data_IF_794471308357
#
_entry.id   IF_794471308357
#
_cell.length_a   1.000
_cell.length_b   1.000
_cell.length_c   1.000
_cell.angle_alpha   90.00
_cell.angle_beta   90.00
_cell.angle_gamma   90.00
#
_symmetry.space_group_name_H-M   'P 1'
#
loop_
_entity.id
_entity.type
_entity.pdbx_description
1 polymer ?
#
# COMPACT_ATOMS: atom_id res chain seq x y z
N UNK A 1 27.06 41.61 12.57
CA UNK A 1 27.45 39.92 11.21
C UNK A 1 26.73 38.90 11.50
N UNK A 2 25.68 38.58 10.57
CA UNK A 2 25.02 36.98 10.70
C UNK A 2 26.33 35.58 11.15
N UNK A 3 27.09 35.89 10.21
CA UNK A 3 28.03 34.88 10.94
C UNK A 3 28.98 34.67 11.66
N UNK A 4 29.28 35.57 12.60
CA UNK A 4 29.65 35.69 13.86
C UNK A 4 28.41 35.37 14.74
N UNK A 5 27.66 36.05 14.69
CA UNK A 5 26.70 35.93 15.42
C UNK A 5 25.89 34.24 15.63
N UNK A 6 25.84 33.32 14.29
CA UNK A 6 25.70 32.11 14.11
C UNK A 6 26.84 31.36 14.65
N UNK A 7 28.16 31.70 14.77
CA UNK A 7 29.10 30.82 15.29
C UNK A 7 29.45 30.83 16.57
N UNK A 8 29.05 31.94 16.91
CA UNK A 8 29.11 31.99 18.61
C UNK A 8 27.62 31.45 19.04
N UNK A 9 26.47 30.95 18.69
CA UNK A 9 25.36 30.39 19.22
C UNK A 9 24.75 29.10 18.78
N UNK A 10 25.50 28.40 18.03
CA UNK A 10 25.66 26.90 17.41
C UNK A 10 24.64 26.20 18.43
N UNK A 11 25.36 25.96 19.97
CA UNK A 11 24.77 25.08 20.83
C UNK A 11 23.51 25.40 21.11
N UNK A 12 23.02 26.97 21.51
CA UNK A 12 22.04 27.29 21.68
C UNK A 12 20.77 27.31 20.63
N UNK A 13 21.23 27.40 19.01
CA UNK A 13 20.36 27.06 18.20
C UNK A 13 20.19 25.85 18.02
N UNK A 14 20.57 24.76 18.40
CA UNK A 14 20.67 23.52 18.05
C UNK A 14 19.71 22.81 18.98
N UNK A 15 19.76 23.62 20.22
CA UNK A 15 18.91 23.41 21.25
C UNK A 15 17.42 23.49 21.22
N UNK A 16 17.53 24.98 20.75
CA UNK A 16 16.04 25.86 20.28
C UNK A 16 15.23 24.82 19.15
N UNK A 17 15.98 24.51 17.81
CA UNK A 17 15.32 23.71 16.81
C UNK A 17 15.19 22.07 17.65
N UNK A 18 16.18 21.89 18.40
CA UNK A 18 15.57 20.36 18.88
C UNK A 18 14.01 20.54 19.91
N UNK A 19 14.01 21.68 20.61
CA UNK A 19 12.65 22.21 21.86
C UNK A 19 11.45 22.46 20.86
N UNK A 20 11.50 23.16 19.41
CA UNK A 20 10.36 23.20 18.61
C UNK A 20 9.97 21.99 17.80
N UNK A 21 11.23 20.75 17.22
CA UNK A 21 10.51 19.85 16.72
C UNK A 21 10.08 18.45 17.23
N UNK A 22 10.69 19.01 19.25
CA UNK A 22 9.87 18.02 19.70
C UNK A 22 8.70 18.66 20.00
N UNK A 23 7.74 19.26 20.22
CA UNK A 23 6.66 20.04 21.02
C UNK A 23 5.67 19.98 19.55
N UNK A 24 6.11 19.20 18.61
CA UNK A 24 4.74 19.02 17.17
C UNK A 24 4.20 18.14 17.77
N UNK A 25 2.85 18.22 17.77
CA UNK A 25 1.69 16.91 17.68
C UNK A 25 2.17 16.30 17.01
N UNK A 26 1.87 14.60 17.56
CA UNK A 26 1.96 13.42 16.37
C UNK A 26 3.04 12.88 16.22
N UNK A 27 4.39 13.85 16.48
CA UNK A 27 5.89 13.42 16.50
C UNK A 27 6.69 12.98 17.55
N UNK A 28 7.13 11.60 17.41
CA UNK A 28 7.63 10.49 18.51
C UNK A 28 9.43 10.61 17.57
N UNK A 29 9.85 11.99 17.78
CA UNK A 29 11.02 11.87 17.39
C UNK A 29 12.18 11.17 18.21
N UNK A 30 13.10 10.36 17.87
CA UNK A 30 14.36 10.30 18.63
C UNK A 30 15.33 10.90 18.68
N UNK A 31 15.81 11.22 19.87
CA UNK A 31 17.27 11.82 19.81
C UNK A 31 18.14 12.00 18.96
N UNK A 32 18.41 10.77 18.25
CA UNK A 32 19.06 10.80 16.74
C UNK A 32 18.77 11.58 15.64
N UNK A 33 17.21 11.68 15.31
CA UNK A 33 16.46 12.21 14.38
C UNK A 33 16.44 13.98 15.24
N UNK A 34 16.50 14.33 16.40
CA UNK A 34 16.37 15.53 16.76
C UNK A 34 17.80 16.31 16.31
N UNK A 35 18.82 15.50 16.03
CA UNK A 35 20.31 15.84 15.99
C UNK A 35 20.84 15.65 14.71
N UNK A 36 20.20 14.97 13.83
CA UNK A 36 20.42 15.22 12.25
C UNK A 36 20.53 16.36 11.52
N UNK A 37 21.36 16.72 10.49
CA UNK A 37 21.71 17.64 9.68
C UNK A 37 21.78 19.00 10.08
N UNK A 38 21.10 19.55 11.20
CA UNK A 38 21.26 21.25 11.73
C UNK A 38 22.52 21.80 12.56
N UNK A 39 23.48 21.15 12.92
CA UNK A 39 24.98 21.15 12.95
C UNK A 39 25.93 21.49 11.34
N UNK A 40 25.54 20.70 10.82
CA UNK A 40 26.02 20.31 9.03
C UNK A 40 25.99 21.91 8.54
N UNK A 41 24.48 21.56 8.44
CA UNK A 41 23.68 22.92 7.39
C UNK A 41 23.99 24.49 8.29
N UNK A 42 23.94 24.41 9.65
CA UNK A 42 24.58 25.41 10.27
C UNK A 42 25.94 26.15 10.12
N UNK A 43 26.90 25.10 9.69
CA UNK A 43 28.26 25.35 9.37
C UNK A 43 28.47 25.76 7.99
N UNK A 44 27.61 25.07 7.23
CA UNK A 44 27.92 25.59 5.81
C UNK A 44 27.23 26.80 5.44
N UNK A 45 26.21 27.28 6.00
CA UNK A 45 25.15 28.93 6.15
C UNK A 45 26.68 29.53 7.23
N UNK A 46 27.44 29.25 8.04
CA UNK A 46 27.87 30.53 8.70
C UNK A 46 29.66 30.14 7.19
N UNK A 47 29.85 29.58 6.79
CA UNK A 47 31.29 29.76 5.79
C UNK A 47 30.41 30.20 4.41
N UNK A 48 29.20 29.82 3.86
CA UNK A 48 28.38 30.80 3.13
C UNK A 48 28.11 32.40 3.20
N UNK A 49 27.66 32.70 4.19
CA UNK A 49 27.88 34.12 5.21
C UNK A 49 29.23 34.67 4.77
N UNK A 50 29.86 34.04 5.45
CA UNK A 50 31.39 34.12 5.49
C UNK A 50 32.13 34.50 4.28
N UNK A 51 32.23 33.64 3.17
CA UNK A 51 32.90 33.98 2.06
C UNK A 51 32.16 34.95 1.56
N UNK A 52 30.75 34.92 1.22
CA UNK A 52 30.13 36.55 0.55
C UNK A 52 30.32 37.64 1.04
N UNK A 53 30.75 37.64 2.11
CA UNK A 53 31.16 39.05 2.83
C UNK A 53 32.83 39.18 2.13
N UNK A 54 33.56 38.18 2.64
CA UNK A 54 35.03 38.28 2.00
C UNK A 54 35.42 38.08 0.71
N UNK A 55 34.64 37.12 -0.26
CA UNK A 55 35.46 37.07 -1.58
C UNK A 55 34.51 37.19 -2.49
N UNK A 56 32.85 37.37 -1.89
CA UNK A 56 31.85 37.83 -2.85
C UNK A 56 30.99 36.97 -3.25
N UNK A 57 29.97 37.03 -4.37
CA UNK A 57 28.88 36.18 -4.69
C UNK A 57 29.37 34.60 -5.45
N UNK A 58 30.18 34.91 -5.64
CA UNK A 58 31.10 33.62 -6.44
C UNK A 58 31.66 32.45 -5.55
N UNK A 59 31.99 32.94 -4.41
CA UNK A 59 32.67 31.92 -3.35
C UNK A 59 31.31 30.82 -2.61
N UNK A 60 30.83 32.43 -2.34
CA UNK A 60 29.53 31.75 -1.36
C UNK A 60 28.75 31.03 -2.36
N UNK A 61 28.24 31.14 -3.55
CA UNK A 61 27.64 30.16 -4.16
C UNK A 61 27.99 28.77 -4.99
N UNK A 62 29.31 28.90 -4.45
CA UNK A 62 30.27 27.55 -4.62
C UNK A 62 29.81 26.40 -3.31
N UNK A 63 30.02 26.79 -2.40
CA UNK A 63 29.08 26.34 -1.04
C UNK A 63 27.55 26.34 -1.42
N UNK A 64 27.05 26.97 -1.21
CA UNK A 64 25.15 26.95 -0.97
C UNK A 64 24.62 26.89 -2.53
N UNK A 65 25.25 26.78 -3.13
CA UNK A 65 24.54 27.24 -4.41
C UNK A 65 23.63 28.08 -5.44
N UNK A 66 23.86 28.62 -6.62
CA UNK A 66 23.17 29.46 -6.95
C UNK A 66 21.59 29.49 -6.62
N UNK A 67 20.67 30.84 -6.96
CA UNK A 67 19.12 30.85 -6.21
C UNK A 67 18.75 30.03 -7.36
N UNK A 68 17.68 29.04 -7.08
CA UNK A 68 17.12 28.23 -7.91
C UNK A 68 17.77 26.91 -7.98
N UNK A 69 18.88 27.24 -7.82
CA UNK A 69 19.91 25.92 -7.64
C UNK A 69 20.57 25.59 -9.10
N UNK A 70 21.09 24.24 -8.89
CA UNK A 70 21.67 23.75 -10.66
C UNK A 70 21.44 22.07 -10.35
N UNK A 71 20.58 21.76 -10.97
CA UNK A 71 20.04 20.50 -11.41
C UNK A 71 21.51 19.38 -11.67
N UNK A 72 22.33 19.80 -12.81
CA UNK A 72 23.77 19.42 -13.59
C UNK A 72 24.57 18.91 -12.17
N UNK A 73 24.64 19.97 -11.41
CA UNK A 73 25.59 20.10 -10.52
C UNK A 73 25.12 20.20 -8.69
N UNK A 74 24.96 19.51 -8.10
CA UNK A 74 24.75 19.83 -6.60
C UNK A 74 26.22 20.68 -6.06
N UNK A 75 25.75 21.94 -5.08
CA UNK A 75 26.47 21.94 -4.21
C UNK A 75 27.15 21.82 -2.93
N UNK A 76 28.23 22.43 -2.14
CA UNK A 76 28.41 21.49 -1.54
C UNK A 76 27.48 21.07 -0.57
N UNK A 77 26.40 21.61 -0.03
CA UNK A 77 25.40 22.14 0.90
C UNK A 77 23.94 21.12 0.08
N UNK A 78 24.25 21.17 -0.87
CA UNK A 78 23.36 20.05 -2.24
C UNK A 78 23.48 18.87 -1.73
N UNK A 79 24.83 18.68 -1.49
CA UNK A 79 25.12 17.15 -1.42
C UNK A 79 24.49 16.24 -0.30
N UNK A 80 24.98 17.38 0.87
CA UNK A 80 24.83 16.94 2.50
C UNK A 80 23.49 17.19 2.36
N UNK A 81 22.73 18.13 2.03
CA UNK A 81 21.05 18.18 2.07
C UNK A 81 20.26 16.87 1.17
N UNK A 82 20.93 16.28 0.70
CA UNK A 82 20.66 15.34 -0.24
C UNK A 82 20.73 14.13 0.50
N UNK A 83 21.98 13.97 1.35
CA UNK A 83 22.00 13.01 1.89
C UNK A 83 21.22 13.33 3.12
N UNK A 84 21.25 14.41 4.16
CA UNK A 84 19.84 14.35 5.03
C UNK A 84 18.43 14.10 4.77
N UNK A 85 17.82 14.04 3.25
CA UNK A 85 17.33 13.57 3.08
C UNK A 85 16.68 12.28 2.80
N UNK A 86 18.00 11.59 2.26
CA UNK A 86 18.08 10.01 2.68
C UNK A 86 17.92 9.55 3.84
N UNK A 87 18.61 10.07 4.93
CA UNK A 87 18.74 9.59 6.18
C UNK A 87 17.45 9.90 6.61
N UNK A 88 16.63 11.26 6.54
CA UNK A 88 15.57 10.63 7.43
C UNK A 88 14.16 10.21 6.61
N UNK A 89 14.54 9.56 5.24
CA UNK A 89 13.70 8.60 4.92
C UNK A 89 13.49 7.33 5.46
N UNK A 90 14.97 6.99 5.90
CA UNK A 90 15.28 6.20 7.01
C UNK A 90 14.84 5.82 7.83
N UNK A 91 14.22 7.22 8.97
CA UNK A 91 13.54 7.62 9.72
C UNK A 91 12.21 7.36 9.77
N UNK A 92 11.56 7.05 8.62
CA UNK A 92 10.21 7.33 8.66
C UNK A 92 10.20 8.51 8.73
N UNK A 93 10.64 9.22 8.11
CA UNK A 93 10.33 10.94 7.91
C UNK A 93 9.19 10.95 6.91
N UNK A 94 7.70 12.23 6.76
CA UNK A 94 7.48 12.35 6.08
C UNK A 94 8.07 13.88 5.17
N UNK A 95 7.75 14.26 3.86
CA UNK A 95 8.04 14.81 3.05
C UNK A 95 7.51 16.19 3.76
N UNK A 96 6.67 16.55 4.53
CA UNK A 96 5.99 17.79 5.45
C UNK A 96 6.49 18.04 6.23
N UNK A 97 7.50 16.73 7.17
CA UNK A 97 8.31 16.55 8.39
C UNK A 97 9.26 17.70 7.81
N UNK A 98 9.70 17.03 6.94
CA UNK A 98 11.61 17.37 6.25
C UNK A 98 11.61 18.95 6.00
N UNK A 99 10.16 19.51 5.36
CA UNK A 99 10.12 21.08 5.21
C UNK A 99 10.09 21.68 6.11
N UNK A 100 9.43 21.19 7.06
CA UNK A 100 9.27 21.71 8.51
C UNK A 100 11.01 22.11 9.47
N UNK A 101 11.23 21.12 9.38
CA UNK A 101 12.59 20.85 9.98
C UNK A 101 13.75 22.25 8.96
N UNK A 102 13.50 22.51 8.52
CA UNK A 102 14.43 23.39 7.52
C UNK A 102 13.53 24.99 8.19
N UNK A 103 12.21 25.10 8.32
CA UNK A 103 11.40 26.05 8.58
C UNK A 103 11.64 26.29 10.26
N UNK A 104 11.52 25.61 11.14
CA UNK A 104 12.18 25.15 12.52
C UNK A 104 13.50 25.96 12.67
N UNK A 105 14.38 25.95 11.78
CA UNK A 105 15.96 26.22 11.87
C UNK A 105 15.77 27.46 12.05
N UNK A 106 15.13 27.94 10.48
CA UNK A 106 14.37 29.97 10.22
C UNK A 106 14.22 30.56 11.55
N UNK A 107 12.93 30.08 12.32
CA UNK A 107 12.72 30.58 13.20
C UNK A 107 13.24 30.77 14.53
N UNK A 108 14.01 29.35 14.68
CA UNK A 108 15.12 29.56 15.48
C UNK A 108 16.29 30.84 15.62
N UNK A 109 16.67 30.78 14.36
CA UNK A 109 17.75 31.27 14.12
C UNK A 109 17.23 33.10 14.46
N UNK A 110 15.86 33.63 13.87
CA UNK A 110 15.23 34.15 13.85
C UNK A 110 14.92 35.42 15.17
N UNK A 111 14.58 34.42 15.92
CA UNK A 111 14.11 34.39 17.30
C UNK A 111 15.07 34.53 18.84
N UNK A 112 16.29 34.09 18.11
CA UNK A 112 17.57 34.22 18.83
C UNK A 112 18.33 35.51 18.71
N UNK A 113 17.80 36.22 17.50
CA UNK A 113 18.61 37.19 16.91
C UNK A 113 17.73 38.63 17.52
N UNK A 114 16.07 38.22 17.72
CA UNK A 114 15.36 38.94 18.38
C UNK A 114 15.65 39.22 19.88
N UNK A 115 15.99 37.96 20.53
CA UNK A 115 16.12 38.42 22.10
C UNK A 115 17.76 38.45 22.27
N UNK A 116 18.48 38.63 21.21
CA UNK A 116 19.97 39.40 21.85
C UNK A 116 20.12 41.00 21.39
N UNK A 117 18.81 41.40 20.76
CA UNK A 117 18.75 42.89 20.03
C UNK A 117 20.43 42.50 18.68
N UNK A 118 20.01 41.32 18.19
CA UNK A 118 21.27 41.30 16.78
C UNK A 118 20.52 42.04 15.36
N UNK A 119 20.40 42.59 14.85
CA UNK A 119 19.64 42.84 13.65
C UNK A 119 20.62 42.54 12.51
N UNK A 120 19.82 41.50 11.51
CA UNK A 120 20.32 41.18 10.24
C UNK A 120 20.45 42.30 9.57
N UNK A 121 21.21 42.40 7.96
CA UNK A 121 21.21 43.12 6.85
C UNK A 121 20.18 42.50 6.00
N UNK A 122 19.57 43.30 5.19
CA UNK A 122 18.57 42.73 4.13
C UNK A 122 19.45 41.78 3.37
N UNK A 123 20.85 42.43 3.07
CA UNK A 123 21.52 40.74 2.11
C UNK A 123 22.03 39.93 3.03
N UNK A 124 22.46 39.58 4.38
CA UNK A 124 22.16 38.83 5.20
C UNK A 124 21.58 37.50 5.31
N UNK A 125 20.41 38.17 5.14
CA UNK A 125 18.71 37.29 5.46
C UNK A 125 18.35 36.64 3.91
N UNK A 126 18.85 37.68 2.82
CA UNK A 126 18.73 37.06 1.00
C UNK A 126 19.57 35.69 1.24
N UNK A 127 20.86 35.48 1.89
CA UNK A 127 21.41 34.71 1.60
C UNK A 127 21.32 33.39 2.52
N UNK A 128 20.62 33.71 3.81
CA UNK A 128 20.13 32.64 4.72
C UNK A 128 18.95 32.10 3.89
N UNK A 129 17.94 32.54 3.07
CA UNK A 129 16.88 32.10 2.62
C UNK A 129 17.16 31.22 1.32
N UNK A 130 18.27 32.08 0.85
CA UNK A 130 18.52 31.44 -0.50
C UNK A 130 19.10 29.95 -0.12
N UNK A 131 20.06 30.24 1.20
CA UNK A 131 20.53 28.29 1.48
C UNK A 131 19.26 27.65 1.88
N UNK A 132 18.69 27.79 2.20
CA UNK A 132 17.46 27.22 3.26
C UNK A 132 16.80 26.79 1.81
N UNK A 133 15.96 27.24 1.07
CA UNK A 133 15.15 27.17 -0.28
C UNK A 133 16.30 25.98 -0.78
N UNK A 134 17.59 26.35 -1.19
CA UNK A 134 18.17 24.89 -1.81
C UNK A 134 18.79 23.90 -0.81
N UNK A 135 18.50 23.88 0.07
CA UNK A 135 18.65 22.65 1.14
C UNK A 135 17.41 21.96 0.92
N UNK A 136 16.11 22.63 1.49
CA UNK A 136 14.82 21.85 1.27
C UNK A 136 14.57 21.53 0.11
N UNK A 137 14.92 21.76 -1.01
CA UNK A 137 14.94 21.57 -2.47
C UNK A 137 15.49 20.37 -2.74
N UNK A 138 16.73 19.82 -2.54
CA UNK A 138 17.83 18.66 -2.62
C UNK A 138 17.29 17.66 -1.62
N UNK A 139 17.19 18.47 -0.45
CA UNK A 139 16.85 17.09 0.62
C UNK A 139 15.38 16.95 0.04
N UNK A 140 14.18 17.29 -0.29
CA UNK A 140 12.75 16.51 -0.70
C UNK A 140 13.27 16.60 -1.87
N UNK A 141 14.11 16.63 -2.97
CA UNK A 141 13.97 15.56 -4.13
C UNK A 141 14.88 14.65 -4.42
N UNK A 142 15.89 14.67 -3.40
CA UNK A 142 16.72 13.01 -2.62
C UNK A 142 15.29 12.10 -2.11
N UNK A 143 14.75 12.53 -1.29
CA UNK A 143 14.05 11.95 -0.33
C UNK A 143 12.51 11.55 -0.90
N UNK A 144 12.33 12.27 -1.98
CA UNK A 144 10.97 11.62 -3.00
C UNK A 144 11.58 10.96 -3.78
N UNK A 145 12.94 10.64 -4.47
CA UNK A 145 13.10 10.08 -5.35
C UNK A 145 13.90 8.64 -4.94
N UNK A 146 14.50 8.56 -3.53
CA UNK A 146 14.93 7.31 -2.89
C UNK A 146 13.00 6.97 -2.08
N UNK A 147 12.66 7.78 -2.19
CA UNK A 147 11.16 6.57 -1.70
C UNK A 147 10.59 6.12 -2.95
N UNK A 148 10.46 6.78 -4.12
CA UNK A 148 10.38 6.47 -4.96
C UNK A 148 10.54 4.61 -5.59
N UNK A 149 11.96 4.69 -5.48
CA UNK A 149 13.05 3.60 -5.83
C UNK A 149 12.76 2.56 -4.80
N UNK A 150 12.27 3.17 -3.21
CA UNK A 150 11.91 1.77 -2.36
C UNK A 150 10.79 1.20 -3.00
N UNK A 151 9.67 1.82 -2.96
CA UNK A 151 8.27 1.44 -3.22
C UNK A 151 8.40 0.57 -4.53
N UNK A 152 9.09 0.87 -5.63
CA UNK A 152 9.26 0.30 -6.78
C UNK A 152 9.68 -1.64 -6.35
N UNK A 153 11.00 -1.49 -5.32
CA UNK A 153 11.93 -1.85 -5.01
C UNK A 153 10.97 -3.27 -4.29
N UNK A 154 10.13 -2.62 -3.20
CA UNK A 154 9.04 -3.96 -2.57
C UNK A 154 8.15 -4.19 -3.71
N UNK A 155 7.72 -3.37 -4.70
CA UNK A 155 6.86 -4.31 -5.43
C UNK A 155 6.92 -5.34 -6.29
N UNK A 156 8.43 -5.08 -6.96
CA UNK A 156 9.18 -6.54 -7.57
C UNK A 156 9.72 -7.24 -6.42
N UNK A 157 9.44 -7.04 -5.48
CA UNK A 157 10.21 -8.43 -4.65
C UNK A 157 9.10 -8.89 -4.03
N UNK A 158 7.69 -8.22 -4.25
CA UNK A 158 6.01 -9.23 -3.75
C UNK A 158 5.84 -9.45 -4.85
N UNK A 159 5.91 -9.40 -6.25
CA UNK A 159 6.06 -9.83 -7.14
C UNK A 159 6.84 -11.16 -7.75
N UNK A 160 7.93 -11.17 -7.74
CA UNK A 160 8.88 -12.12 -7.40
C UNK A 160 8.48 -13.00 -6.41
N UNK A 161 8.11 -12.47 -4.95
CA UNK A 161 8.25 -13.95 -4.33
C UNK A 161 6.42 -14.38 -4.82
N UNK A 162 5.48 -13.86 -5.25
CA UNK A 162 4.31 -14.24 -5.66
C UNK A 162 3.96 -15.23 -6.69
N UNK A 163 5.43 -14.91 -7.82
CA UNK A 163 5.97 -15.83 -9.20
C UNK A 163 6.40 -17.14 -8.51
N UNK A 164 7.58 -16.78 -7.43
CA UNK A 164 8.38 -17.77 -6.78
C UNK A 164 7.33 -19.07 -6.21
N UNK A 165 6.33 -18.59 -5.70
CA UNK A 165 5.08 -19.71 -4.93
C UNK A 165 4.49 -19.88 -6.02
N UNK A 166 3.92 -19.52 -7.14
CA UNK A 166 3.12 -20.14 -7.88
C UNK A 166 3.98 -21.47 -8.89
N UNK A 167 5.47 -21.27 -9.18
CA UNK A 167 6.38 -21.92 -9.48
C UNK A 167 6.22 -22.85 -8.60
N UNK A 168 6.23 -23.47 -7.35
CA UNK A 168 6.65 -24.28 -6.59
C UNK A 168 4.98 -24.91 -6.52
N UNK A 169 3.90 -24.61 -6.26
CA UNK A 169 2.79 -25.12 -6.77
C UNK A 169 2.64 -25.72 -7.78
N UNK A 170 2.37 -25.18 -8.91
CA UNK A 170 2.59 -25.38 -10.39
C UNK A 170 3.38 -26.93 -10.30
N UNK A 171 4.59 -26.72 -10.37
CA UNK A 171 5.72 -28.05 -9.96
C UNK A 171 4.92 -29.30 -9.28
N UNK A 172 4.63 -28.55 -8.10
CA UNK A 172 4.07 -29.92 -7.03
C UNK A 172 2.96 -30.32 -7.53
N UNK A 173 1.95 -29.92 -8.39
CA UNK A 173 0.63 -30.08 -8.88
C UNK A 173 1.28 -30.94 -10.07
N UNK A 174 2.18 -30.58 -10.98
CA UNK A 174 2.49 -31.36 -11.95
C UNK A 174 3.53 -32.34 -11.42
N UNK A 175 4.29 -32.90 -10.49
CA UNK A 175 4.66 -34.21 -10.53
C UNK A 175 3.95 -34.66 -9.67
N UNK A 176 2.78 -34.44 -8.93
CA UNK A 176 1.65 -35.19 -8.74
C UNK A 176 1.22 -36.00 -10.05
N UNK A 177 0.53 -35.18 -10.92
CA UNK A 177 -0.03 -35.27 -12.00
C UNK A 177 1.19 -36.59 -12.77
N UNK A 178 2.11 -36.60 -12.73
CA UNK A 178 3.41 -36.99 -13.40
C UNK A 178 3.40 -38.41 -12.85
N UNK A 179 3.21 -38.46 -11.92
CA UNK A 179 3.50 -39.76 -11.01
C UNK A 179 2.15 -40.31 -10.71
N UNK A 180 0.84 -40.14 -11.11
CA UNK A 180 -0.30 -40.56 -11.42
C UNK A 180 -0.56 -41.47 -12.22
N UNK A 181 0.63 -40.62 -13.58
CA UNK A 181 0.63 -41.32 -14.76
C UNK A 181 1.43 -42.45 -14.74
N UNK A 182 2.38 -42.40 -14.41
CA UNK A 182 3.46 -43.02 -14.42
C UNK A 182 3.01 -44.73 -13.55
N UNK A 183 2.38 -44.38 -12.51
CA UNK A 183 1.15 -45.76 -11.80
C UNK A 183 0.50 -46.18 -12.16
N UNK A 184 0.01 -45.52 -13.44
CA UNK A 184 -1.39 -45.58 -14.09
C UNK A 184 -0.46 -46.81 -15.29
N UNK A 185 0.39 -46.15 -16.10
CA UNK A 185 1.17 -46.91 -17.19
C UNK A 185 1.72 -48.35 -16.29
N UNK A 186 2.46 -48.66 -15.45
CA UNK A 186 3.29 -49.18 -14.76
C UNK A 186 2.06 -50.09 -14.25
N UNK A 187 1.08 -49.84 -13.42
CA UNK A 187 0.07 -50.91 -13.23
C UNK A 187 -1.00 -51.40 -13.95
N UNK A 188 -1.12 -51.01 -15.19
CA UNK A 188 -2.36 -50.82 -15.97
C UNK A 188 -3.61 -50.90 -15.59
N UNK A 189 -3.46 -49.42 -14.53
CA UNK A 189 -4.54 -49.09 -13.39
C UNK A 189 -5.38 -47.33 -14.68
N UNK A 190 -6.53 -47.95 -14.33
CA UNK A 190 -7.78 -47.78 -15.55
C UNK A 190 -8.00 -46.52 -14.62
N UNK A 191 -8.15 -45.30 -16.03
CA UNK A 191 -8.39 -43.85 -15.23
C UNK A 191 -9.34 -43.17 -14.53
N UNK A 192 -10.34 -43.92 -14.52
CA UNK A 192 -11.60 -43.96 -13.47
C UNK A 192 -11.58 -44.73 -11.98
N UNK A 193 -10.26 -44.92 -11.91
CA UNK A 193 -9.67 -45.13 -10.64
C UNK A 193 -9.05 -44.21 -9.65
N UNK A 194 -8.49 -44.77 -7.97
CA UNK A 194 -8.06 -43.76 -7.57
C UNK A 194 -7.11 -42.38 -7.91
N UNK A 195 -5.81 -43.57 -8.60
CA UNK A 195 -5.21 -43.07 -9.16
C UNK A 195 -5.39 -41.86 -10.33
N UNK A 196 -6.97 -42.28 -11.23
CA UNK A 196 -7.01 -41.51 -12.16
C UNK A 196 -7.68 -40.03 -11.62
N UNK A 197 -8.64 -40.37 -10.11
CA UNK A 197 -9.21 -39.23 -9.37
C UNK A 197 -7.53 -38.23 -8.90
N UNK A 198 -6.65 -39.08 -8.34
CA UNK A 198 -5.25 -37.98 -8.31
C UNK A 198 -5.26 -37.47 -9.06
N UNK A 199 -5.01 -38.01 -10.16
CA UNK A 199 -4.44 -36.72 -12.21
C UNK A 199 -5.08 -35.83 -12.02
N UNK A 200 -6.51 -35.92 -12.14
CA UNK A 200 -7.83 -34.97 -12.29
C UNK A 200 -7.47 -34.51 -11.20
N UNK A 201 -6.93 -34.29 -10.14
CA UNK A 201 -7.26 -33.63 -9.24
C UNK A 201 -5.88 -32.40 -9.21
N UNK A 202 -4.91 -33.22 -9.33
CA UNK A 202 -3.61 -32.29 -9.59
C UNK A 202 -3.46 -31.76 -10.74
N UNK A 203 -4.31 -31.56 -12.36
CA UNK A 203 -4.28 -31.01 -13.49
C UNK A 203 -5.72 -29.68 -12.71
N UNK A 204 -6.56 -30.61 -12.48
CA UNK A 204 -7.66 -28.99 -11.45
C UNK A 204 -6.92 -27.84 -11.02
N UNK A 205 -5.92 -28.66 -10.12
CA UNK A 205 -5.08 -27.59 -9.35
C UNK A 205 -4.01 -26.50 -9.97
N UNK A 206 -3.95 -27.29 -11.19
CA UNK A 206 -2.88 -26.20 -12.04
C UNK A 206 -4.04 -25.41 -12.75
N UNK A 207 -5.14 -25.69 -13.45
CA UNK A 207 -5.90 -24.79 -13.97
C UNK A 207 -6.28 -23.53 -13.45
N UNK A 208 -6.73 -24.19 -12.05
CA UNK A 208 -6.80 -22.54 -10.67
C UNK A 208 -5.84 -21.85 -10.66
N UNK A 209 -4.58 -22.46 -10.41
CA UNK A 209 -3.70 -21.74 -10.10
C UNK A 209 -2.98 -20.24 -11.59
N UNK A 210 -3.06 -21.15 -12.76
CA UNK A 210 -2.88 -20.61 -13.99
C UNK A 210 -4.23 -19.17 -13.98
N UNK A 211 -5.25 -19.43 -13.66
CA UNK A 211 -6.67 -18.70 -13.79
C UNK A 211 -6.32 -17.87 -12.82
N UNK A 212 -6.02 -17.83 -11.62
CA UNK A 212 -5.51 -17.12 -10.83
C UNK A 212 -4.55 -16.10 -10.85
N UNK A 213 -3.53 -16.45 -11.22
CA UNK A 213 -2.33 -15.97 -11.74
C UNK A 213 -2.70 -14.98 -12.64
N UNK A 214 -3.83 -15.34 -14.14
CA UNK A 214 -4.01 -14.51 -15.24
C UNK A 214 -4.83 -13.39 -14.57
N UNK A 215 -5.55 -13.51 -13.73
CA UNK A 215 -6.61 -12.59 -12.78
C UNK A 215 -5.63 -11.64 -11.99
N UNK A 216 -4.67 -12.12 -11.32
CA UNK A 216 -4.07 -11.22 -10.51
C UNK A 216 -2.75 -9.96 -11.45
N UNK A 217 -2.64 -10.85 -13.13
CA UNK A 217 -2.17 -9.91 -13.78
C UNK A 217 -3.02 -8.98 -14.18
N UNK A 218 -4.38 -8.66 -14.70
CA UNK A 218 -5.54 -8.51 -15.56
C UNK A 218 -6.12 -7.34 -14.61
N UNK A 219 -5.87 -7.68 -12.84
CA UNK A 219 -6.25 -6.64 -12.17
C UNK A 219 -5.21 -5.90 -11.76
N UNK A 220 -3.90 -6.09 -11.50
CA UNK A 220 -3.34 -4.72 -11.64
C UNK A 220 -2.14 -4.58 -12.63
N UNK A 221 -2.65 -4.50 -14.02
CA UNK A 221 -2.96 -4.30 -15.66
C UNK A 221 -3.33 -2.88 -15.28
N UNK A 222 -2.66 -2.10 -16.56
CA UNK A 222 -3.50 -0.78 -17.40
C UNK A 222 -4.23 -1.49 -18.10
N UNK A 223 -4.71 -2.77 -18.40
CA UNK A 223 -5.49 -3.06 -19.32
C UNK A 223 -6.63 -1.90 -19.02
N UNK A 224 -7.03 -1.87 -20.57
CA UNK A 224 -8.60 -1.05 -21.12
C UNK A 224 -9.64 -1.94 -20.37
N UNK A 225 -10.22 -1.23 -19.37
CA UNK A 225 -11.14 -1.55 -18.36
C UNK A 225 -12.49 -1.23 -19.09
N UNK A 226 -13.28 -2.22 -19.43
CA UNK A 226 -14.54 -2.44 -20.24
C UNK A 226 -15.54 -2.27 -19.13
N UNK A 227 -15.74 -0.83 -18.48
CA UNK A 227 -16.80 -0.47 -17.62
C UNK A 227 -18.06 -0.11 -17.93
N UNK A 228 -18.70 -1.37 -18.02
CA UNK A 228 -20.31 -0.98 -18.31
C UNK A 228 -20.98 -1.00 -17.04
N UNK A 229 -22.28 -0.38 -17.79
CA UNK A 229 -23.57 -0.06 -16.06
C UNK A 229 -24.18 -1.65 -17.15
N UNK A 230 -24.90 -2.23 -15.51
CA UNK A 230 -24.88 -3.50 -15.55
C UNK A 230 -26.20 -3.11 -14.26
N UNK A 231 -27.23 -4.02 -14.25
CA UNK A 231 -28.38 -3.96 -13.33
C UNK A 231 -27.61 -5.57 -11.77
N UNK A 232 -27.89 -4.69 -10.88
CA UNK A 232 -27.34 -5.66 -9.66
C UNK A 232 -28.13 -6.81 -9.49
N UNK A 233 -29.62 -6.49 -9.63
CA UNK A 233 -30.56 -7.76 -9.86
C UNK A 233 -29.84 -8.99 -10.59
N UNK A 234 -29.58 -8.70 -12.07
CA UNK A 234 -29.27 -9.53 -12.96
C UNK A 234 -27.51 -10.25 -12.73
N UNK A 235 -27.04 -9.54 -11.83
CA UNK A 235 -25.51 -9.75 -11.68
C UNK A 235 -25.55 -10.82 -10.07
N UNK A 236 -26.35 -10.48 -9.82
CA UNK A 236 -26.45 -10.90 -8.41
C UNK A 236 -27.14 -12.57 -8.56
N UNK A 237 -28.30 -12.54 -9.92
CA UNK A 237 -29.01 -13.69 -10.10
C UNK A 237 -27.31 -14.90 -10.54
N UNK A 238 -26.53 -14.40 -11.55
CA UNK A 238 -25.88 -15.28 -11.94
C UNK A 238 -24.72 -15.60 -11.02
N UNK A 239 -24.57 -14.63 -10.12
CA UNK A 239 -23.50 -15.24 -9.27
C UNK A 239 -23.93 -16.19 -7.96
N UNK A 240 -25.62 -15.92 -7.99
CA UNK A 240 -25.83 -17.09 -6.86
C UNK A 240 -26.17 -18.30 -7.56
N UNK A 241 -26.61 -18.38 -9.15
CA UNK A 241 -26.61 -19.54 -9.73
C UNK A 241 -25.67 -20.56 -9.63
N UNK A 242 -24.38 -20.21 -10.08
CA UNK A 242 -23.11 -20.42 -10.03
C UNK A 242 -22.91 -20.82 -8.29
N UNK A 243 -23.24 -20.24 -7.65
CA UNK A 243 -22.60 -20.31 -6.24
C UNK A 243 -23.56 -21.73 -5.39
N UNK A 244 -24.61 -21.41 -5.64
CA UNK A 244 -25.88 -22.92 -5.63
C UNK A 244 -25.43 -24.49 -5.93
N UNK A 245 -25.04 -24.18 -6.90
CA UNK A 245 -23.97 -25.76 -7.07
C UNK A 245 -22.54 -25.91 -6.38
N UNK A 246 -21.97 -25.26 -5.87
CA UNK A 246 -20.65 -25.39 -4.79
C UNK A 246 -21.46 -25.62 -3.81
N UNK A 247 -22.79 -24.47 -3.18
CA UNK A 247 -23.27 -25.10 -1.91
C UNK A 247 -24.09 -26.21 -1.74
N UNK A 248 -24.45 -27.18 -2.85
CA UNK A 248 -24.94 -28.08 -2.86
C UNK A 248 -24.58 -29.31 -2.60
N UNK A 249 -23.10 -29.03 -3.42
CA UNK A 249 -21.84 -30.41 -3.60
C UNK A 249 -21.41 -30.05 -1.81
N UNK A 250 -21.13 -29.02 -1.43
CA UNK A 250 -20.59 -29.13 -0.24
C UNK A 250 -21.53 -29.13 0.81
N UNK A 251 -22.77 -29.50 0.44
CA UNK A 251 -24.15 -29.61 1.73
C UNK A 251 -24.40 -28.41 2.81
N UNK A 252 -23.81 -26.96 1.97
CA UNK A 252 -24.48 -25.76 2.40
C UNK A 252 -25.68 -25.42 2.32
N UNK A 253 -26.26 -24.28 3.39
CA UNK A 253 -27.62 -23.65 2.59
C UNK A 253 -27.27 -22.74 2.44
N UNK A 254 -27.48 -22.28 1.25
CA UNK A 254 -27.31 -21.10 0.78
C UNK A 254 -28.86 -20.29 0.35
N UNK A 255 -28.71 -19.05 0.54
CA UNK A 255 -29.80 -18.11 0.26
C UNK A 255 -29.33 -16.61 0.55
N UNK A 256 -30.55 -15.76 -0.99
CA UNK A 256 -30.02 -15.01 -1.68
C UNK A 256 -31.44 -13.88 -1.34
N UNK A 257 -31.15 -12.95 -0.89
CA UNK A 257 -31.92 -11.64 -0.69
C UNK A 257 -32.80 -11.53 -1.57
N UNK A 258 -33.63 -11.02 -2.27
CA UNK A 258 -34.45 -10.04 -3.11
C UNK A 258 -33.39 -8.79 -3.09
N UNK A 259 -33.37 -8.46 -4.47
CA UNK A 259 -32.34 -7.47 -5.00
C UNK A 259 -33.40 -6.13 -5.55
N UNK A 260 -33.13 -5.07 -5.44
CA UNK A 260 -34.22 -3.86 -5.79
C UNK A 260 -33.64 -4.10 -7.39
N UNK A 261 -34.49 -4.12 -8.29
CA UNK A 261 -34.35 -4.16 -9.68
C UNK A 261 -33.97 -2.30 -10.37
N UNK A 262 -33.74 -1.66 -9.55
CA UNK A 262 -34.07 0.25 -10.16
C UNK A 262 -32.05 0.32 -9.93
N UNK A 263 -31.62 -1.08 -9.22
CA UNK A 263 -30.28 -0.49 -8.93
C UNK A 263 -28.84 -1.36 -9.94
N UNK A 264 -28.37 0.11 -10.24
CA UNK A 264 -27.24 -0.27 -11.65
C UNK A 264 -25.71 -0.20 -10.79
N UNK A 265 -25.07 -0.84 -10.97
CA UNK A 265 -23.51 -0.70 -10.75
C UNK A 265 -22.43 -0.43 -12.40
N UNK A 266 -21.77 0.62 -11.89
CA UNK A 266 -20.45 0.48 -13.13
C UNK A 266 -19.18 -0.09 -12.84
N UNK A 267 -19.00 -1.19 -13.67
CA UNK A 267 -17.37 -1.53 -13.46
C UNK A 267 -17.37 -2.98 -14.30
N UNK A 268 -15.91 -3.54 -14.31
CA UNK A 268 -15.72 -4.07 -15.57
C UNK A 268 -16.63 -5.77 -14.35
N UNK A 269 -17.53 -6.21 -15.34
CA UNK A 269 -18.69 -6.84 -14.68
C UNK A 269 -17.81 -8.70 -14.27
N UNK A 270 -17.22 -8.92 -15.05
CA UNK A 270 -16.65 -10.10 -14.97
C UNK A 270 -15.86 -10.17 -13.97
N UNK A 271 -14.64 -9.53 -13.80
CA UNK A 271 -13.47 -9.15 -12.87
C UNK A 271 -14.56 -9.61 -11.21
N UNK A 272 -15.83 -8.48 -11.26
CA UNK A 272 -16.56 -8.63 -9.99
C UNK A 272 -17.24 -9.87 -9.77
N UNK A 273 -18.09 -10.25 -10.74
CA UNK A 273 -18.35 -11.49 -10.67
C UNK A 273 -17.31 -12.22 -10.12
N UNK A 274 -16.49 -12.50 -10.37
CA UNK A 274 -15.05 -13.28 -10.10
C UNK A 274 -14.84 -13.09 -8.30
N UNK A 275 -14.83 -12.09 -8.19
CA UNK A 275 -14.46 -11.35 -6.72
C UNK A 275 -15.76 -12.42 -5.46
N UNK A 276 -16.96 -12.01 -6.42
CA UNK A 276 -18.17 -12.61 -5.78
C UNK A 276 -18.06 -13.52 -5.26
N UNK A 277 -17.75 -14.18 -6.23
CA UNK A 277 -17.70 -15.76 -6.01
C UNK A 277 -16.68 -16.73 -5.44
N UNK A 278 -15.21 -15.73 -5.34
CA UNK A 278 -14.43 -15.96 -4.52
C UNK A 278 -14.70 -15.88 -2.79
N UNK A 279 -15.77 -14.69 -2.64
CA UNK A 279 -16.02 -14.70 -1.24
C UNK A 279 -17.10 -15.72 -0.74
N UNK A 280 -18.01 -16.05 -1.73
CA UNK A 280 -19.12 -17.06 -1.71
C UNK A 280 -18.37 -18.33 -1.52
N UNK A 281 -17.10 -18.77 -2.09
CA UNK A 281 -16.54 -20.36 -2.16
C UNK A 281 -15.68 -20.24 -1.04
N UNK A 282 -15.12 -18.96 -0.38
CA UNK A 282 -14.68 -19.09 1.39
C UNK A 282 -15.63 -18.86 1.99
N UNK A 283 -16.63 -18.63 1.83
CA UNK A 283 -18.16 -18.86 2.83
C UNK A 283 -17.97 -20.21 3.08
N UNK A 284 -18.74 -20.85 2.01
CA UNK A 284 -19.27 -22.41 1.42
C UNK A 284 -17.96 -23.18 1.96
N UNK A 285 -16.42 -23.26 2.12
CA UNK A 285 -15.91 -23.55 2.43
C UNK A 285 -15.42 -23.67 4.13
N UNK A 286 -15.93 -22.22 4.53
CA UNK A 286 -15.29 -22.08 6.03
C UNK A 286 -16.42 -22.34 7.24
N UNK A 287 -17.84 -22.16 6.67
CA UNK A 287 -18.99 -21.90 7.46
C UNK A 287 -19.42 -23.75 7.79
N UNK A 288 -19.86 -23.41 9.17
CA UNK A 288 -19.81 -24.54 10.20
C UNK A 288 -21.18 -25.81 9.19
N UNK A 289 -20.54 -26.92 9.70
CA UNK A 289 -21.54 -27.83 8.98
C UNK A 289 -23.38 -27.51 9.30
N UNK A 290 -24.70 -27.48 8.75
CA UNK A 290 -25.52 -27.33 8.78
C UNK A 290 -26.13 -25.77 9.02
N UNK A 291 -25.29 -24.66 8.61
CA UNK A 291 -25.62 -23.85 9.40
C UNK A 291 -25.85 -22.51 7.68
N UNK A 292 -26.29 -21.95 7.56
CA UNK A 292 -26.24 -20.96 6.47
C UNK A 292 -25.28 -19.55 6.01
N UNK A 293 -24.65 -19.84 4.72
CA UNK A 293 -24.13 -18.79 3.99
C UNK A 293 -25.29 -17.50 3.45
N UNK A 294 -25.22 -16.35 3.66
CA UNK A 294 -26.47 -15.60 2.96
C UNK A 294 -25.41 -14.71 2.14
N UNK A 295 -26.52 -14.23 0.76
CA UNK A 295 -25.88 -13.34 0.06
C UNK A 295 -26.49 -12.41 -0.36
N UNK A 296 -26.75 -10.87 0.02
CA UNK A 296 -27.40 -9.96 0.45
C UNK A 296 -27.03 -8.38 -0.64
N UNK A 297 -27.71 -7.94 -1.29
CA UNK A 297 -27.52 -6.99 -1.94
C UNK A 297 -28.71 -5.60 -1.87
N UNK A 298 -27.93 -4.68 -1.62
CA UNK A 298 -29.14 -3.60 -1.01
C UNK A 298 -28.44 -1.93 -0.91
N UNK A 299 -28.90 -0.79 -1.15
CA UNK A 299 -28.35 0.21 -1.14
C UNK A 299 -28.74 1.12 0.22
N UNK A 300 -27.75 1.72 0.60
CA UNK A 300 -27.65 2.67 1.73
C UNK A 300 -27.17 4.02 1.91
N UNK A 301 -27.85 5.21 1.89
CA UNK A 301 -27.49 6.53 1.37
C UNK A 301 -26.92 6.34 -0.20
N UNK A 302 -26.04 6.93 -0.35
CA UNK A 302 -24.66 6.96 -1.46
C UNK A 302 -24.02 6.02 -1.92
N UNK A 303 -24.52 4.60 -1.56
CA UNK A 303 -23.18 3.59 -1.02
C UNK A 303 -24.64 2.18 -1.68
N UNK A 304 -24.21 1.25 -2.76
CA UNK A 304 -24.46 -0.04 -2.97
C UNK A 304 -23.41 -0.48 -2.31
N UNK A 305 -24.47 -2.05 -1.69
CA UNK A 305 -24.02 -2.89 -0.78
C UNK A 305 -23.88 -4.50 -1.10
N UNK A 306 -23.06 -5.15 -0.92
CA UNK A 306 -22.91 -6.65 -1.80
C UNK A 306 -22.11 -7.29 -0.25
N UNK A 307 -23.14 -7.93 0.85
CA UNK A 307 -22.61 -8.73 1.67
C UNK A 307 -22.93 -10.41 1.41
N UNK A 308 -21.88 -10.87 1.69
CA UNK A 308 -21.80 -12.27 1.97
C UNK A 308 -21.43 -12.68 3.68
N UNK A 309 -22.37 -12.88 4.08
CA UNK A 309 -22.82 -13.59 5.89
C UNK A 309 -22.25 -15.21 5.33
N UNK A 310 -21.59 -15.49 6.59
CA UNK A 310 -20.92 -16.96 7.40
C UNK A 310 -20.99 -17.32 8.41
N UNK A 311 -20.99 -18.37 8.92
CA UNK A 311 -20.89 -18.85 10.38
C UNK A 311 -19.63 -19.95 10.72
N UNK A 312 -18.62 -18.80 10.14
CA UNK A 312 -17.39 -19.84 10.55
C UNK A 312 -16.72 -19.92 11.98
N UNK A 313 -17.57 -19.03 12.44
CA UNK A 313 -16.87 -19.28 14.31
C UNK A 313 -16.26 -17.83 14.68
N UNK A 314 -16.08 -17.39 13.83
CA UNK A 314 -15.14 -15.89 13.73
C UNK A 314 -14.11 -15.88 13.44
N UNK A 315 -13.31 -14.75 13.43
CA UNK A 315 -11.55 -14.37 13.21
C UNK A 315 -10.91 -14.51 14.65
N UNK A 316 -10.05 -15.10 14.50
CA UNK A 316 -8.82 -14.76 15.60
C UNK A 316 -8.91 -12.96 15.76
N UNK A 317 -8.65 -12.38 16.92
CA UNK A 317 -8.01 -10.80 17.56
C UNK A 317 -7.04 -10.43 16.25
N UNK A 318 -6.89 -9.66 15.56
CA UNK A 318 -5.95 -9.24 14.56
C UNK A 318 -5.30 -9.76 13.26
N UNK A 319 -6.48 -10.67 12.81
CA UNK A 319 -6.24 -11.95 11.77
C UNK A 319 -7.28 -10.83 10.69
N UNK A 320 -8.11 -9.81 10.87
CA UNK A 320 -8.79 -9.45 9.69
C UNK A 320 -8.83 -8.73 8.79
N UNK A 321 -7.61 -8.40 8.81
CA UNK A 321 -6.36 -7.61 8.11
C UNK A 321 -5.73 -8.46 7.22
N UNK A 322 -5.04 -9.51 7.90
CA UNK A 322 -4.22 -10.54 7.30
C UNK A 322 -4.79 -11.06 6.21
N UNK A 323 -6.04 -11.28 6.26
CA UNK A 323 -6.70 -12.32 5.48
C UNK A 323 -6.17 -11.80 4.33
N UNK A 324 -6.73 -10.75 4.11
CA UNK A 324 -6.09 -10.07 2.06
C UNK A 324 -4.73 -10.09 2.15
N UNK A 325 -4.20 -10.63 2.98
CA UNK A 325 -2.74 -10.97 2.30
C UNK A 325 -2.45 -12.12 1.46
N UNK A 326 -1.35 -11.57 0.14
CA UNK A 326 -1.35 -13.22 -0.62
C UNK A 326 -1.17 -14.25 0.06
N UNK A 327 -1.09 -15.51 -0.22
CA UNK A 327 -0.80 -16.91 0.60
C UNK A 327 -1.72 -17.51 1.66
N UNK A 328 -2.12 -16.32 2.48
CA UNK A 328 -2.75 -16.46 3.64
C UNK A 328 -4.05 -17.51 3.90
N UNK A 329 -3.26 -18.88 4.61
CA UNK A 329 -4.03 -19.47 4.86
C UNK A 329 -4.44 -19.71 6.07
N UNK A 330 -5.89 -20.48 6.46
CA UNK A 330 -6.28 -20.35 7.88
C UNK A 330 -6.79 -21.64 7.86
N UNK A 331 -6.49 -23.13 9.19
CA UNK A 331 -7.14 -24.16 9.44
C UNK A 331 -6.70 -25.29 8.76
N UNK A 332 -7.13 -26.62 8.99
CA UNK A 332 -6.37 -27.35 8.60
C UNK A 332 -6.83 -27.87 6.89
N UNK A 333 -7.63 -27.49 6.78
CA UNK A 333 -7.94 -27.33 5.20
C UNK A 333 -7.60 -26.41 4.69
N UNK A 334 -6.12 -26.96 3.84
CA UNK A 334 -5.17 -25.90 2.69
C UNK A 334 -5.63 -26.83 1.34
N UNK A 335 -6.73 -26.92 0.91
CA UNK A 335 -7.15 -26.67 0.06
C UNK A 335 -7.06 -25.27 -0.53
N UNK A 336 -6.31 -24.92 -1.31
CA UNK A 336 -6.42 -23.55 -1.84
C UNK A 336 -5.39 -22.66 -1.98
N UNK A 337 -4.91 -21.67 -2.89
CA UNK A 337 -3.54 -20.56 -2.65
C UNK A 337 -3.43 -19.60 -1.98
N UNK A 338 -4.51 -19.44 -0.63
CA UNK A 338 -5.03 -18.30 -0.10
C UNK A 338 -5.18 -16.77 -0.97
N UNK A 339 -5.01 -16.71 -2.24
CA UNK A 339 -5.01 -15.71 -3.36
C UNK A 339 -6.58 -15.09 -3.53
N UNK A 340 -7.22 -15.84 -3.30
CA UNK A 340 -8.95 -15.51 -3.80
C UNK A 340 -9.14 -14.22 -2.96
N UNK A 341 -9.11 -14.10 -2.01
CA UNK A 341 -9.33 -12.94 -0.72
C UNK A 341 -8.81 -11.44 -1.72
N UNK A 342 -7.33 -11.87 -1.40
CA UNK A 342 -6.07 -10.70 -2.28
C UNK A 342 -6.69 -10.52 -3.92
N UNK A 343 -7.07 -11.09 -4.63
CA UNK A 343 -7.53 -10.92 -6.04
C UNK A 343 -9.10 -10.36 -5.99
N UNK A 344 -9.78 -10.95 -4.91
CA UNK A 344 -11.45 -10.27 -4.90
C UNK A 344 -11.17 -8.48 -4.36
N UNK A 345 -10.58 -8.72 -3.14
CA UNK A 345 -10.40 -6.85 -2.79
C UNK A 345 -9.16 -6.28 -3.89
N UNK A 346 -8.38 -6.57 -4.95
CA UNK A 346 -7.97 -5.90 -5.81
C UNK A 346 -8.79 -5.50 -6.89
N UNK A 347 -9.74 -6.63 -7.47
CA UNK A 347 -10.72 -6.74 -8.63
C UNK A 347 -11.53 -5.15 -7.99
N UNK A 348 -12.30 -5.42 -6.35
CA UNK A 348 -13.38 -4.59 -6.22
C UNK A 348 -12.20 -2.76 -5.80
N UNK A 349 -11.29 -2.66 -5.17
CA UNK A 349 -11.18 -1.21 -5.60
C UNK A 349 -10.31 -1.24 -6.58
N UNK A 350 -9.93 -1.94 -7.72
CA UNK A 350 -10.34 -1.37 -9.57
C UNK A 350 -11.32 -0.88 -9.44
N UNK A 351 -12.09 -1.41 -9.20
CA UNK A 351 -13.78 -0.67 -9.62
C UNK A 351 -14.22 -0.01 -8.75
N UNK A 352 -13.40 0.91 -7.65
CA UNK A 352 -14.11 2.14 -7.13
C UNK A 352 -14.37 2.01 -6.05
N UNK A 353 -14.54 0.60 -5.68
CA UNK A 353 -14.88 -0.36 -4.30
C UNK A 353 -14.21 -0.65 -3.28
N UNK A 354 -14.91 -0.69 -2.01
CA UNK A 354 -13.96 -1.27 -1.33
C UNK A 354 -14.39 -2.51 -0.74
N UNK A 355 -13.68 -3.09 0.09
CA UNK A 355 -13.73 -4.49 0.31
C UNK A 355 -13.75 -4.72 1.96
N UNK A 356 -14.46 -4.94 3.03
CA UNK A 356 -14.45 -5.25 4.45
C UNK A 356 -15.12 -5.96 5.28
N UNK A 357 -14.33 -6.75 6.32
CA UNK A 357 -14.73 -7.61 6.94
C UNK A 357 -15.24 -6.97 8.36
N UNK A 358 -16.74 -7.61 8.79
CA UNK A 358 -17.13 -7.10 10.02
C UNK A 358 -16.99 -8.85 11.00
N UNK A 359 -16.44 -9.34 11.99
CA UNK A 359 -15.97 -10.30 12.69
C UNK A 359 -16.72 -10.43 13.79
N UNK A 360 -17.52 -11.71 13.61
CA UNK A 360 -18.51 -11.71 15.25
C UNK A 360 -17.80 -13.35 16.05
N UNK A 361 -17.11 -12.93 16.71
CA UNK A 361 -16.50 -13.86 17.13
C UNK A 361 -17.74 -15.01 18.12
N UNK A 362 -17.53 -16.19 17.37
CA UNK A 362 -18.49 -17.29 18.27
C UNK A 362 -19.12 -17.80 17.04
N UNK A 363 -19.66 -16.75 16.04
CA UNK A 363 -20.96 -16.40 15.28
C UNK A 363 -20.33 -17.05 13.79
N UNK A 364 -19.15 -16.00 13.20
CA UNK A 364 -19.49 -16.16 11.99
C UNK A 364 -18.43 -14.43 11.08
N UNK A 365 -18.37 -14.23 9.98
CA UNK A 365 -18.17 -13.00 9.20
C UNK A 365 -18.84 -12.79 8.38
N UNK A 366 -18.86 -11.38 8.51
CA UNK A 366 -20.08 -10.48 7.15
C UNK A 366 -18.60 -9.67 6.66
N UNK A 367 -18.39 -10.23 5.03
CA UNK A 367 -17.92 -9.72 3.62
C UNK A 367 -18.80 -8.49 3.35
N UNK A 368 -18.22 -7.10 3.06
CA UNK A 368 -19.04 -6.30 2.79
C UNK A 368 -18.05 -5.61 1.64
N UNK A 369 -18.30 -5.35 0.35
CA UNK A 369 -18.55 -4.87 -0.87
C UNK A 369 -19.38 -3.76 -0.77
N UNK A 370 -18.41 -2.80 -1.00
CA UNK A 370 -19.27 -1.24 -1.34
C UNK A 370 -18.79 -0.28 -1.97
N UNK A 371 -19.68 0.13 -3.09
CA UNK A 371 -19.55 1.12 -4.35
C UNK A 371 -20.53 2.07 -4.44
N UNK A 372 -19.95 3.50 -4.77
CA UNK A 372 -20.29 4.14 -4.94
C UNK A 372 -22.07 4.63 -5.68
N UNK A 373 -22.86 4.59 -4.95
CA UNK A 373 -24.17 4.49 -6.52
C UNK A 373 -24.05 5.92 -6.92
N UNK A 374 -24.78 5.15 -7.88
CA UNK A 374 -24.74 6.58 -9.06
C UNK A 374 -25.99 6.14 -9.61
N UNK A 375 -26.55 7.62 -10.11
CA UNK A 375 -28.19 7.79 -10.66
C UNK A 375 -28.02 6.97 -11.62
N UNK A 376 -29.46 6.39 -11.86
CA UNK A 376 -29.86 5.22 -12.73
C UNK A 376 -29.75 6.40 -14.30
N UNK A 377 -29.04 5.88 -15.16
CA UNK A 377 -28.71 6.72 -16.26
C UNK A 377 -30.31 7.06 -17.23
N UNK A 378 -30.98 8.38 -17.41
CA UNK A 378 -32.26 8.03 -17.16
C UNK A 378 -32.48 7.96 -19.19
#
# INVERSE_FOLDING_TARGET
MMHNFLANNVEDLIRRCTEKVSKRPRRYATEKQLSNGIPMFLSQLIRTLEAEQKQGTAAATAISGASGGDRARLSEMGISAAAHGTALLELNYTVDQVVHDYGDLCQAITDLAVDRDAPFTVDEFRTLNRCLDNAIADAVTEFTFQRGVSIAQQQTANVNESLGFLMHELRKSLSVATMAVTAMEAGLLPISGATGAVLKRGLSAMEKLITASLDEVRATGDAVRDLNNFKLDSFISEASEAAQLEADERGCVFSVAPVDTSLVLQGDRDALLAAVANLLSNAFKFTKPNTEVSLLASAIGDQVLIEVKDHCGGLRTGDAEKMFSPFTQRGDDKTGLGLGLTIARQSIVANDGTLSVQNSPGIGCCFTISFPRRPAAG
#
